data_IF_528087801939
#
_entry.id   IF_528087801939
#
_cell.length_a   1.000
_cell.length_b   1.000
_cell.length_c   1.000
_cell.angle_alpha   90.00
_cell.angle_beta   90.00
_cell.angle_gamma   90.00
#
_symmetry.space_group_name_H-M   'P 1'
#
loop_
_entity.id
_entity.type
_entity.pdbx_description
1 polymer ?
#
# COMPACT_ATOMS: atom_id res chain seq x y z
N UNK A 1 -20.37 1.75 -11.72
CA UNK A 1 -19.92 0.69 -11.13
C UNK A 1 -18.56 1.55 -10.76
N UNK A 2 -18.22 0.65 -9.33
CA UNK A 2 -17.46 1.13 -8.58
C UNK A 2 -16.02 0.96 -9.14
N UNK A 3 -14.89 2.05 -9.12
CA UNK A 3 -13.42 2.40 -9.37
C UNK A 3 -12.94 1.34 -9.11
N UNK A 4 -11.66 1.05 -9.65
CA UNK A 4 -10.81 0.01 -9.49
C UNK A 4 -10.23 -0.30 -7.85
N UNK A 5 -9.90 0.61 -7.54
CA UNK A 5 -9.89 0.83 -6.47
C UNK A 5 -11.33 0.18 -5.51
N UNK A 6 -12.73 0.73 -5.39
CA UNK A 6 -13.43 0.04 -4.88
C UNK A 6 -13.58 -1.53 -4.95
N UNK A 7 -13.23 -1.79 -6.26
CA UNK A 7 -13.46 -3.01 -6.66
C UNK A 7 -12.54 -4.06 -6.47
N UNK A 8 -11.25 -3.55 -6.08
CA UNK A 8 -9.95 -4.63 -5.32
C UNK A 8 -10.09 -4.35 -3.87
N UNK A 9 -10.75 -3.13 -2.85
CA UNK A 9 -11.00 -3.51 -1.44
C UNK A 9 -12.82 -3.96 -1.42
N UNK A 10 -13.58 -4.46 -2.09
CA UNK A 10 -14.68 -4.74 -2.03
C UNK A 10 -14.73 -6.56 -2.19
N UNK A 11 -13.81 -6.95 -3.43
CA UNK A 11 -13.58 -8.28 -3.85
C UNK A 11 -13.10 -9.26 -2.45
N UNK A 12 -13.79 -10.31 -2.24
CA UNK A 12 -14.09 -11.18 -1.42
C UNK A 12 -13.18 -12.54 -2.39
N UNK A 13 -13.19 -12.50 -3.33
CA UNK A 13 -12.31 -13.42 -4.78
C UNK A 13 -10.79 -12.57 -5.52
N UNK A 14 -10.00 -12.31 -5.11
CA UNK A 14 -9.03 -11.46 -5.79
C UNK A 14 -8.48 -12.15 -7.38
N UNK A 15 -8.99 -13.47 -6.73
CA UNK A 15 -8.58 -14.12 -8.19
C UNK A 15 -9.78 -13.92 -9.27
N UNK A 16 -11.38 -13.77 -9.03
CA UNK A 16 -12.58 -13.93 -9.70
C UNK A 16 -12.26 -11.71 -10.11
N UNK A 17 -11.03 -11.03 -9.17
CA UNK A 17 -11.18 -9.78 -9.45
C UNK A 17 -10.50 -9.73 -10.36
N UNK A 18 -9.41 -10.48 -10.78
CA UNK A 18 -8.10 -10.10 -11.27
C UNK A 18 -8.21 -11.05 -12.87
N UNK A 19 -9.08 -12.06 -12.68
CA UNK A 19 -9.66 -12.44 -14.62
C UNK A 19 -10.36 -11.23 -15.02
N UNK A 20 -10.97 -10.34 -14.30
CA UNK A 20 -11.85 -9.32 -15.05
C UNK A 20 -10.97 -8.29 -15.35
N UNK A 21 -10.06 -7.94 -14.82
CA UNK A 21 -8.88 -6.84 -15.16
C UNK A 21 -7.88 -6.94 -15.83
N UNK A 22 -7.49 -8.42 -16.63
CA UNK A 22 -6.30 -9.07 -17.29
C UNK A 22 -7.11 -8.65 -19.13
N UNK A 23 -8.00 -8.43 -18.88
CA UNK A 23 -8.26 -7.93 -20.77
C UNK A 23 -8.10 -6.65 -21.33
N UNK A 24 -8.05 -5.65 -20.02
CA UNK A 24 -8.09 -4.73 -19.53
C UNK A 24 -6.84 -4.44 -19.81
N UNK A 25 -5.98 -4.68 -18.74
CA UNK A 25 -4.74 -4.95 -18.79
C UNK A 25 -3.56 -4.87 -19.99
N UNK A 26 -4.41 -6.42 -20.97
CA UNK A 26 -3.49 -6.68 -21.78
C UNK A 26 -3.63 -5.74 -23.22
N UNK A 27 -4.95 -5.06 -22.96
CA UNK A 27 -5.02 -3.55 -23.85
C UNK A 27 -4.31 -2.54 -23.77
N UNK A 28 -3.54 -2.54 -22.60
CA UNK A 28 -2.60 -1.51 -22.44
C UNK A 28 -3.38 -0.86 -20.94
N UNK A 29 -4.97 -0.86 -20.38
CA UNK A 29 -5.15 0.13 -19.59
C UNK A 29 -4.46 0.07 -17.98
N UNK A 30 -3.42 0.98 -18.09
CA UNK A 30 -2.62 1.29 -16.98
C UNK A 30 -3.23 1.08 -15.63
N UNK A 31 -4.40 1.39 -15.55
CA UNK A 31 -5.20 1.70 -13.93
C UNK A 31 -5.63 -0.18 -14.03
N UNK A 32 -6.13 -0.82 -14.54
CA UNK A 32 -6.01 -2.27 -14.79
C UNK A 32 -4.58 -3.03 -14.61
N UNK A 33 -3.80 -2.64 -14.71
CA UNK A 33 -2.33 -3.48 -14.85
C UNK A 33 -1.79 -3.02 -13.52
N UNK A 34 -2.29 -1.61 -13.16
CA UNK A 34 -2.08 -1.21 -11.78
C UNK A 34 -2.57 -2.16 -10.77
N UNK A 35 -3.52 -2.11 -10.88
CA UNK A 35 -4.26 -3.04 -10.31
C UNK A 35 -4.28 -4.65 -9.74
N UNK A 36 -3.72 -5.19 -11.67
CA UNK A 36 -3.52 -6.42 -11.69
C UNK A 36 -1.97 -7.04 -10.47
N UNK A 37 -1.01 -5.84 -10.45
CA UNK A 37 0.22 -6.12 -10.15
C UNK A 37 0.20 -6.12 -8.41
N UNK A 38 -1.05 -5.08 -8.11
CA UNK A 38 -1.73 -4.83 -6.48
C UNK A 38 -2.25 -6.23 -6.16
N UNK A 39 -3.13 -6.81 -6.93
CA UNK A 39 -3.09 -8.16 -6.34
C UNK A 39 -2.28 -9.40 -6.47
N UNK A 40 -1.45 -9.22 -6.89
CA UNK A 40 -0.37 -10.22 -7.26
C UNK A 40 0.52 -9.69 -5.93
N UNK A 41 0.82 -8.53 -5.51
CA UNK A 41 1.71 -8.09 -4.14
C UNK A 41 0.92 -8.86 -2.94
N UNK A 42 -0.30 -8.27 -3.13
CA UNK A 42 -1.55 -8.51 -1.51
C UNK A 42 -1.41 -9.85 -1.28
N UNK A 43 -1.89 -10.67 -2.27
CA UNK A 43 -1.80 -12.35 -2.50
C UNK A 43 -0.29 -12.91 -2.37
N UNK A 44 1.13 -12.49 -2.56
CA UNK A 44 2.27 -13.01 -2.83
C UNK A 44 2.66 -14.39 -1.46
N UNK A 45 2.40 -13.92 -0.01
CA UNK A 45 2.66 -14.25 0.89
C UNK A 45 1.74 -15.76 1.27
N UNK A 46 0.76 -15.72 0.62
CA UNK A 46 -0.47 -16.95 0.85
C UNK A 46 -0.27 -17.86 -0.28
N UNK A 47 -0.15 -17.03 -1.19
CA UNK A 47 0.36 -18.43 -2.80
C UNK A 47 1.52 -18.86 -2.72
N UNK A 48 2.87 -18.30 -2.11
CA UNK A 48 3.92 -18.57 -1.97
C UNK A 48 3.94 -19.96 -0.85
N UNK A 49 3.07 -20.43 0.07
CA UNK A 49 3.02 -21.99 0.71
C UNK A 49 1.24 -21.63 1.32
N UNK A 50 0.19 -21.59 1.18
CA UNK A 50 -1.06 -21.34 1.43
C UNK A 50 -1.33 -22.33 2.89
N UNK A 51 -0.45 -23.84 2.89
CA UNK A 51 -1.03 -24.54 4.20
C UNK A 51 0.07 -24.18 4.74
N UNK A 52 1.47 -23.51 4.81
CA UNK A 52 2.29 -22.81 5.68
C UNK A 52 1.72 -21.68 6.23
N UNK A 53 1.17 -20.93 5.86
CA UNK A 53 0.08 -19.85 5.74
C UNK A 53 -0.88 -20.04 6.81
N UNK A 54 -1.32 -20.85 6.58
CA UNK A 54 -2.52 -21.12 7.60
C UNK A 54 -1.65 -21.66 9.06
N UNK A 55 -1.01 -22.94 8.97
CA UNK A 55 -0.26 -23.35 10.10
C UNK A 55 0.60 -22.36 10.75
N UNK A 56 1.26 -20.88 10.08
CA UNK A 56 1.71 -20.51 10.88
C UNK A 56 0.44 -19.30 11.67
N UNK A 57 -1.00 -19.04 11.34
CA UNK A 57 -2.13 -18.29 11.40
C UNK A 57 -2.25 -19.42 12.76
N UNK A 58 -2.67 -20.44 12.30
CA UNK A 58 -2.80 -21.30 13.66
C UNK A 58 -2.07 -20.91 15.06
N UNK A 59 -0.37 -20.89 14.30
CA UNK A 59 0.15 -21.39 15.66
C UNK A 59 0.27 -19.56 16.26
N UNK A 60 0.24 -18.57 15.71
CA UNK A 60 -0.21 -17.21 16.40
C UNK A 60 -1.68 -17.20 17.10
N UNK A 61 -2.55 -17.93 16.55
CA UNK A 61 -3.99 -18.12 17.63
C UNK A 61 -3.43 -18.90 18.76
N UNK A 62 -2.90 -19.64 18.95
CA UNK A 62 -2.15 -20.74 19.92
C UNK A 62 -1.06 -19.90 20.76
N UNK A 63 -0.60 -18.64 20.26
CA UNK A 63 0.39 -18.44 21.16
C UNK A 63 0.11 -17.19 22.08
N UNK A 64 -1.39 -16.76 21.89
CA UNK A 64 -2.26 -16.02 22.73
C UNK A 64 -2.09 -14.49 23.28
N UNK A 65 -0.58 -13.84 22.10
CA UNK A 65 -0.22 -12.81 22.83
C UNK A 65 -1.13 -11.69 22.43
N UNK A 66 -1.06 -10.66 23.51
CA UNK A 66 -1.57 -9.30 23.22
C UNK A 66 -1.18 -9.04 21.52
N UNK A 67 -2.74 -8.69 20.92
CA UNK A 67 -2.59 -8.52 19.45
C UNK A 67 -3.10 -9.48 18.54
N UNK A 68 -2.76 -10.80 19.17
CA UNK A 68 -2.57 -11.59 18.10
C UNK A 68 -4.04 -11.97 17.02
N UNK A 69 -5.21 -11.92 18.23
CA UNK A 69 -6.13 -11.90 17.66
C UNK A 69 -6.11 -10.80 16.22
N UNK A 70 -5.97 -9.85 16.33
CA UNK A 70 -5.87 -8.70 15.00
C UNK A 70 -5.30 -9.35 14.12
N UNK A 71 -3.89 -9.88 14.51
CA UNK A 71 -2.98 -10.35 13.49
C UNK A 71 -3.82 -11.98 12.55
N UNK A 72 -4.47 -12.45 13.16
CA UNK A 72 -5.01 -13.83 13.12
C UNK A 72 -6.04 -13.30 12.19
N UNK A 73 -6.69 -12.62 12.56
CA UNK A 73 -8.28 -12.09 11.43
C UNK A 73 -7.91 -11.12 10.35
N UNK A 74 -6.79 -10.37 10.62
CA UNK A 74 -5.67 -9.72 9.11
C UNK A 74 -5.60 -11.07 7.92
N UNK A 75 -4.84 -12.34 8.65
CA UNK A 75 -4.16 -12.99 7.89
C UNK A 75 -5.53 -14.32 7.51
N UNK A 76 -6.23 -14.01 8.32
CA UNK A 76 -7.72 -14.72 7.62
C UNK A 76 -8.37 -14.17 6.67
N UNK A 77 -8.77 -12.57 6.54
CA UNK A 77 -9.33 -12.26 5.35
C UNK A 77 -7.89 -12.08 4.09
N UNK A 78 -6.83 -12.44 4.12
CA UNK A 78 -5.90 -12.56 3.29
C UNK A 78 -6.09 -13.38 2.61
N UNK A 79 -6.03 -14.69 3.57
CA UNK A 79 -6.16 -16.38 3.20
C UNK A 79 -7.55 -16.40 2.27
N UNK A 80 -8.54 -15.85 2.89
CA UNK A 80 -9.76 -15.90 2.01
C UNK A 80 -10.12 -15.43 0.91
N UNK A 81 -9.26 -13.97 0.70
CA UNK A 81 -9.47 -13.24 -0.20
C UNK A 81 -8.74 -13.66 -1.83
N UNK A 82 -7.42 -14.32 -1.10
CA UNK A 82 -6.56 -15.44 -2.27
C UNK A 82 -6.64 -16.52 -2.39
N UNK A 83 -7.46 -17.46 -1.66
CA UNK A 83 -7.67 -18.60 -1.40
C UNK A 83 -7.73 -19.47 -3.03
N UNK A 84 -7.83 -19.34 -3.85
CA UNK A 84 -7.41 -19.46 -5.58
C UNK A 84 -6.01 -19.14 -5.94
N UNK A 85 -5.16 -18.43 -5.17
CA UNK A 85 -4.16 -18.86 -5.81
C UNK A 85 -3.22 -19.94 -4.87
N UNK A 86 -2.14 -20.02 -5.98
CA UNK A 86 -1.41 -21.02 -5.73
C UNK A 86 -0.06 -20.94 -5.64
N UNK A 87 0.73 -21.93 -5.46
CA UNK A 87 2.45 -21.77 -5.22
C UNK A 87 3.08 -22.01 -6.95
N UNK A 88 2.43 -22.60 -7.54
CA UNK A 88 2.55 -22.31 -8.83
C UNK A 88 2.19 -21.29 -10.33
N UNK A 89 1.63 -20.19 -9.87
CA UNK A 89 1.29 -18.92 -10.17
C UNK A 89 2.48 -18.20 -9.96
N UNK A 90 3.09 -18.55 -8.88
CA UNK A 90 4.72 -17.61 -9.47
C UNK A 90 4.50 -16.88 -8.36
N UNK A 91 3.56 -15.87 -7.51
CA UNK A 91 2.94 -14.87 -7.03
C UNK A 91 4.68 -14.44 -6.33
N UNK A 92 5.32 -13.66 -6.19
CA UNK A 92 6.35 -12.79 -5.64
C UNK A 92 7.18 -11.58 -6.30
N UNK A 93 8.33 -11.11 -5.15
CA UNK A 93 8.34 -10.05 -5.77
C UNK A 93 9.22 -9.89 -7.14
N UNK A 94 9.75 -10.37 -7.52
CA UNK A 94 9.96 -10.23 -9.33
C UNK A 94 9.13 -10.08 -10.18
N UNK A 95 7.69 -11.29 -9.77
CA UNK A 95 6.90 -10.51 -10.25
C UNK A 95 5.80 -9.74 -10.15
N UNK A 96 6.09 -8.57 -9.21
CA UNK A 96 5.25 -7.76 -8.65
C UNK A 96 6.12 -6.84 -9.45
N UNK A 97 7.28 -6.87 -9.27
CA UNK A 97 7.92 -5.78 -9.84
C UNK A 97 8.15 -5.70 -11.50
N UNK A 98 8.37 -6.44 -12.25
CA UNK A 98 7.83 -6.91 -13.85
C UNK A 98 6.25 -6.34 -14.41
N UNK A 99 5.36 -6.17 -13.15
CA UNK A 99 4.32 -6.02 -13.37
C UNK A 99 3.89 -4.45 -13.01
N UNK A 100 4.83 -4.09 -12.38
CA UNK A 100 4.73 -2.67 -11.86
C UNK A 100 5.11 -1.76 -12.77
N UNK A 101 6.52 -1.81 -13.67
CA UNK A 101 7.08 -1.87 -14.80
C UNK A 101 6.01 -1.75 -16.06
N UNK A 102 5.33 -3.46 -16.06
CA UNK A 102 4.44 -3.08 -17.02
C UNK A 102 3.50 -1.95 -16.89
N UNK A 103 2.76 -1.18 -15.74
CA UNK A 103 1.96 -0.35 -15.52
C UNK A 103 2.42 1.02 -15.47
N UNK A 104 3.41 1.41 -15.10
CA UNK A 104 4.26 2.35 -15.25
C UNK A 104 4.58 2.95 -16.88
N UNK A 105 4.98 1.72 -17.74
CA UNK A 105 5.26 2.29 -19.23
C UNK A 105 3.81 2.42 -19.67
N UNK A 106 3.03 2.03 -19.35
CA UNK A 106 1.13 1.89 -20.01
C UNK A 106 1.01 3.44 -19.40
N UNK A 107 1.42 4.23 -18.00
CA UNK A 107 1.97 5.30 -17.69
C UNK A 107 0.84 5.60 -15.92
N UNK A 108 0.75 4.50 -15.54
CA UNK A 108 -0.03 4.53 -14.39
C UNK A 108 1.17 4.93 -13.42
N UNK A 109 0.70 6.20 -12.71
CA UNK A 109 1.43 6.94 -11.75
C UNK A 109 1.95 6.22 -10.74
N UNK A 110 0.53 5.23 -9.87
CA UNK A 110 0.97 4.82 -8.64
C UNK A 110 1.87 3.61 -8.96
N UNK A 111 1.87 2.84 -10.40
CA UNK A 111 3.13 2.16 -10.51
C UNK A 111 4.62 2.36 -10.32
N UNK A 112 4.84 3.60 -10.71
CA UNK A 112 5.59 4.24 -11.44
C UNK A 112 6.31 4.79 -9.90
N UNK A 113 5.43 5.12 -8.96
CA UNK A 113 5.51 5.82 -7.35
C UNK A 113 6.19 4.28 -6.99
N UNK A 114 5.36 3.49 -7.26
CA UNK A 114 5.67 1.78 -6.45
C UNK A 114 7.11 1.59 -6.21
N UNK A 115 7.39 1.68 -7.82
CA UNK A 115 8.92 1.34 -8.26
C UNK A 115 10.28 2.11 -7.45
N UNK A 116 9.72 3.42 -7.49
CA UNK A 116 10.89 4.08 -6.07
C UNK A 116 10.61 3.86 -5.40
N UNK A 117 9.45 3.25 -5.00
CA UNK A 117 9.53 2.80 -3.70
C UNK A 117 10.15 1.47 -3.14
N UNK A 118 10.40 0.58 -4.10
CA UNK A 118 10.71 -0.68 -4.23
C UNK A 118 12.62 -0.43 -4.34
N UNK A 119 12.57 0.77 -4.84
CA UNK A 119 14.33 0.85 -5.23
C UNK A 119 14.64 0.65 -6.44
N UNK A 120 13.56 0.38 -7.08
CA UNK A 120 13.57 -0.02 -8.82
C UNK A 120 13.00 1.39 -9.72
N UNK A 121 13.51 3.02 -9.44
CA UNK A 121 12.95 3.71 -10.27
C UNK A 121 13.03 3.60 -11.76
N UNK A 122 12.02 4.35 -12.44
CA UNK A 122 11.97 3.95 -14.41
C UNK A 122 13.86 4.66 -14.95
N UNK A 123 13.93 6.12 -13.72
CA UNK A 123 15.00 6.24 -14.10
C UNK A 123 16.07 7.13 -12.25
N UNK A 124 17.66 6.56 -12.67
CA UNK A 124 18.24 6.57 -11.38
C UNK A 124 18.66 8.07 -11.61
N UNK A 125 18.11 8.84 -11.53
CA UNK A 125 18.81 10.22 -11.32
C UNK A 125 18.00 11.29 -10.87
N UNK A 126 18.49 12.11 -9.80
CA UNK A 126 18.01 13.04 -8.66
C UNK A 126 16.67 13.94 -9.30
N UNK A 127 17.12 14.41 -10.83
CA UNK A 127 15.56 15.29 -11.15
C UNK A 127 14.69 14.46 -11.34
N UNK A 128 14.78 12.90 -11.95
CA UNK A 128 13.28 12.41 -12.24
C UNK A 128 12.87 11.51 -10.88
N UNK A 129 13.65 11.52 -9.70
CA UNK A 129 12.90 11.52 -8.23
C UNK A 129 12.35 12.60 -7.85
N UNK A 130 12.97 13.95 -7.98
CA UNK A 130 12.42 15.05 -7.31
C UNK A 130 11.04 15.10 -8.02
N UNK A 131 11.20 15.10 -9.80
CA UNK A 131 9.80 15.00 -10.33
C UNK A 131 8.69 14.50 -10.38
N UNK A 132 9.13 13.00 -9.97
CA UNK A 132 7.75 12.24 -9.43
C UNK A 132 7.10 12.16 -7.98
N UNK A 133 7.75 12.57 -7.36
CA UNK A 133 7.36 13.13 -6.08
C UNK A 133 6.01 14.32 -6.07
N UNK A 134 6.69 15.36 -7.15
CA UNK A 134 5.86 16.23 -7.57
C UNK A 134 4.51 16.28 -8.45
N UNK A 135 4.55 15.30 -9.34
CA UNK A 135 4.20 14.98 -10.31
C UNK A 135 2.89 14.09 -9.23
N UNK A 136 3.27 13.20 -8.19
CA UNK A 136 2.17 12.34 -7.27
C UNK A 136 1.45 13.67 -6.35
N UNK A 137 2.17 14.71 -6.07
CA UNK A 137 1.51 15.55 -5.27
C UNK A 137 0.41 16.39 -6.25
N UNK A 138 0.97 16.87 -7.09
CA UNK A 138 -0.08 17.59 -8.06
C UNK A 138 -1.46 16.79 -8.68
N UNK A 139 -1.45 15.33 -8.62
CA UNK A 139 -2.21 14.16 -9.30
C UNK A 139 -3.47 14.22 -8.32
N UNK A 140 -3.19 13.97 -6.99
CA UNK A 140 -4.01 14.03 -5.84
C UNK A 140 -4.65 12.79 -6.00
N UNK A 141 -3.83 11.55 -6.24
CA UNK A 141 -4.09 10.33 -6.52
C UNK A 141 -4.05 9.21 -5.39
N UNK A 142 -5.14 9.23 -4.71
CA UNK A 142 -4.94 8.34 -3.51
C UNK A 142 -4.40 6.91 -3.54
N UNK A 143 -4.06 6.29 -4.63
CA UNK A 143 -3.23 5.11 -4.93
C UNK A 143 -1.81 5.75 -4.94
N UNK A 144 -1.59 6.61 -5.64
CA UNK A 144 0.02 7.12 -5.91
C UNK A 144 0.65 7.45 -4.48
N UNK A 145 -0.33 8.61 -3.95
CA UNK A 145 0.34 8.98 -2.76
C UNK A 145 0.59 7.42 -1.82
N UNK A 146 -0.03 6.29 -1.38
CA UNK A 146 0.28 5.39 -0.78
C UNK A 146 1.19 5.01 -1.54
N UNK A 147 1.33 4.75 -2.76
CA UNK A 147 2.45 3.78 -3.43
C UNK A 147 3.70 4.11 -3.28
N UNK A 148 3.62 5.88 -3.02
CA UNK A 148 5.18 6.60 -2.93
C UNK A 148 5.31 6.55 -1.61
N UNK A 149 4.99 6.17 -0.46
CA UNK A 149 4.98 6.43 1.21
C UNK A 149 6.00 6.02 1.59
N UNK A 150 6.11 4.58 1.27
CA UNK A 150 7.80 3.92 1.83
C UNK A 150 8.85 4.73 1.10
N UNK A 151 9.26 5.63 -0.38
CA UNK A 151 10.27 5.89 -0.24
C UNK A 151 10.44 7.56 -0.05
N UNK A 152 8.78 8.06 0.59
CA UNK A 152 9.48 9.59 1.37
C UNK A 152 9.59 8.92 2.58
N UNK A 153 9.54 7.58 3.55
CA UNK A 153 10.12 7.44 4.78
C UNK A 153 11.63 8.00 5.02
N UNK A 154 12.40 6.89 5.85
CA UNK A 154 13.76 6.79 5.81
C UNK A 154 14.79 6.35 5.20
N UNK A 155 14.29 6.06 3.57
CA UNK A 155 14.60 5.83 2.74
C UNK A 155 15.15 6.96 1.63
N UNK A 156 14.22 8.00 1.48
CA UNK A 156 14.61 9.01 1.69
C UNK A 156 15.63 10.17 2.35
N UNK A 157 16.16 9.29 3.63
CA UNK A 157 16.78 10.07 4.41
C UNK A 157 18.46 10.79 4.21
N UNK A 158 18.67 11.85 3.52
CA UNK A 158 19.96 12.64 3.29
C UNK A 158 19.57 12.55 1.78
N UNK A 159 18.99 12.48 1.11
CA UNK A 159 19.01 12.26 -0.13
C UNK A 159 18.47 13.72 -1.22
N UNK A 160 19.65 14.31 -1.69
CA UNK A 160 19.21 15.74 -1.97
C UNK A 160 18.14 15.81 -3.10
N UNK A 161 17.68 14.82 -3.52
CA UNK A 161 16.42 15.12 -4.78
C UNK A 161 15.09 15.35 -3.69
N UNK A 162 15.14 15.17 -2.36
CA UNK A 162 14.01 15.32 -1.54
C UNK A 162 14.24 16.85 -0.92
N UNK A 163 14.61 17.26 -1.27
CA UNK A 163 15.43 18.42 -0.30
C UNK A 163 14.41 19.74 -0.15
N UNK A 164 13.79 20.00 1.25
CA UNK A 164 12.36 20.55 1.24
C UNK A 164 11.17 19.85 1.06
N UNK A 165 11.42 18.63 0.41
CA UNK A 165 9.85 17.59 0.38
C UNK A 165 9.67 17.03 2.10
N UNK A 166 8.43 16.65 2.18
CA UNK A 166 7.88 15.94 3.61
C UNK A 166 8.61 14.40 3.21
N UNK A 167 9.76 14.42 3.73
CA UNK A 167 10.64 13.16 3.15
C UNK A 167 11.25 12.70 4.55
N UNK A 168 12.17 11.70 4.51
CA UNK A 168 13.49 11.11 5.23
C UNK A 168 13.43 11.13 6.64
N UNK A 169 11.96 10.80 6.96
CA UNK A 169 11.51 10.47 8.39
C UNK A 169 9.89 9.84 8.23
N UNK A 170 9.98 8.81 9.59
CA UNK A 170 9.14 7.59 9.70
C UNK A 170 7.84 8.31 9.81
N UNK A 171 7.75 10.10 10.09
CA UNK A 171 6.78 10.56 10.28
C UNK A 171 6.42 11.05 8.71
N UNK A 172 7.05 11.32 7.72
CA UNK A 172 6.92 11.75 6.57
C UNK A 172 6.17 10.69 5.76
N UNK A 173 6.58 9.25 5.89
CA UNK A 173 6.06 7.69 5.41
C UNK A 173 4.50 7.80 5.57
N UNK A 174 4.54 7.82 7.03
CA UNK A 174 2.92 8.48 7.60
C UNK A 174 1.75 9.42 6.92
N UNK A 175 2.74 10.70 7.13
CA UNK A 175 2.03 11.61 6.26
C UNK A 175 1.34 11.38 4.97
N UNK A 176 2.46 10.88 4.46
CA UNK A 176 1.81 10.03 2.97
C UNK A 176 0.79 9.34 2.76
N UNK A 177 1.27 7.99 4.02
CA UNK A 177 0.03 7.56 3.69
C UNK A 177 -1.39 7.98 4.04
N UNK A 178 -1.15 9.32 5.20
CA UNK A 178 -2.50 9.31 5.92
C UNK A 178 -3.14 10.52 4.63
N UNK A 179 -2.35 10.96 3.90
CA UNK A 179 -3.11 12.11 3.25
C UNK A 179 -3.73 11.19 1.76
N UNK A 180 -2.74 9.85 1.24
CA UNK A 180 -3.59 8.84 0.65
C UNK A 180 -4.80 8.66 1.51
N UNK A 181 -5.11 8.49 2.33
CA UNK A 181 -6.66 7.85 3.38
C UNK A 181 -7.62 8.89 3.21
N UNK A 182 -7.13 11.26 3.55
CA UNK A 182 -7.42 12.33 2.85
C UNK A 182 -8.12 11.73 1.51
N UNK A 183 -7.54 11.31 0.91
CA UNK A 183 -7.82 11.27 -1.04
C UNK A 183 -8.61 9.90 -0.96
N UNK A 184 -9.36 9.64 -0.14
CA UNK A 184 -10.53 8.64 -0.71
C UNK A 184 -9.72 7.15 -0.72
N UNK A 185 -8.92 6.53 -0.04
CA UNK A 185 -7.86 5.14 -0.01
C UNK A 185 -8.73 4.56 0.98
N UNK A 186 -8.92 3.34 1.29
CA UNK A 186 -9.87 2.81 2.21
C UNK A 186 -8.49 2.53 3.67
N UNK A 187 -8.73 3.25 4.20
CA UNK A 187 -7.48 3.18 5.55
C UNK A 187 -8.39 2.86 6.76
N UNK A 188 -9.65 1.75 6.28
CA UNK A 188 -9.91 1.56 7.69
C UNK A 188 -9.44 0.52 8.39
N UNK A 189 -10.18 -0.43 9.37
CA UNK A 189 -9.71 -1.41 10.28
C UNK A 189 -9.97 -2.59 9.15
N UNK A 190 -10.44 -2.66 8.33
CA UNK A 190 -10.54 -3.79 7.45
C UNK A 190 -10.23 -3.67 6.30
N UNK A 191 -10.09 -3.00 5.57
CA UNK A 191 -8.91 -2.00 4.37
C UNK A 191 -7.78 -3.10 4.11
N UNK A 192 -7.58 -3.14 2.72
CA UNK A 192 -6.28 -3.78 2.43
C UNK A 192 -5.22 -3.44 3.19
N UNK A 193 -4.66 -2.07 2.74
CA UNK A 193 -4.05 -1.68 3.93
C UNK A 193 -3.64 -1.94 4.81
N UNK A 194 -4.35 -1.73 5.70
CA UNK A 194 -4.35 -2.20 7.21
C UNK A 194 -4.28 -3.72 7.69
N UNK A 195 -4.95 -4.48 6.96
CA UNK A 195 -5.29 -5.70 6.62
C UNK A 195 -3.59 -6.37 6.11
N UNK A 196 -3.06 -5.50 5.23
CA UNK A 196 -1.47 -5.96 4.88
C UNK A 196 -0.69 -5.84 6.18
N UNK A 197 -0.74 -4.27 6.27
CA UNK A 197 -0.23 -4.11 7.67
C UNK A 197 0.29 -4.99 8.97
N UNK A 198 -1.06 -5.59 9.30
CA UNK A 198 -1.20 -6.24 10.08
C UNK A 198 -0.49 -7.50 10.04
N UNK A 199 -1.39 -8.21 8.94
CA UNK A 199 -0.60 -9.72 8.26
C UNK A 199 0.73 -9.41 8.40
N UNK A 200 1.72 -9.05 7.62
CA UNK A 200 2.66 -9.15 7.28
C UNK A 200 3.78 -8.14 7.94
N UNK A 201 3.65 -6.82 8.29
CA UNK A 201 4.32 -5.67 9.51
C UNK A 201 3.81 -6.10 10.89
N UNK A 202 2.91 -6.99 11.03
CA UNK A 202 2.67 -7.25 12.85
C UNK A 202 1.82 -5.77 13.21
N UNK A 203 1.91 -4.72 12.49
CA UNK A 203 1.41 -3.16 12.90
C UNK A 203 -0.14 -3.15 12.87
N UNK A 204 -1.37 -3.75 13.96
CA UNK A 204 -2.35 -3.70 13.76
C UNK A 204 -3.47 -2.94 14.51
N UNK A 205 -4.34 -2.34 14.08
CA UNK A 205 -4.98 -1.87 14.63
C UNK A 205 -5.49 -1.79 16.25
N UNK A 206 -5.80 -1.24 17.00
CA UNK A 206 -5.92 -1.23 18.20
C UNK A 206 -7.09 -2.09 18.40
N UNK A 207 -8.31 -1.45 17.84
CA UNK A 207 -9.70 -2.35 17.33
C UNK A 207 -10.17 -2.26 16.20
N UNK A 208 -11.45 -3.05 16.16
CA UNK A 208 -11.87 -3.62 14.71
C UNK A 208 -12.54 -2.63 14.03
N UNK A 209 -13.24 -1.47 14.63
CA UNK A 209 -13.48 -0.14 14.29
C UNK A 209 -12.21 1.13 13.98
N UNK A 210 -11.16 1.01 14.37
CA UNK A 210 -10.23 2.24 14.10
C UNK A 210 -9.55 2.26 12.80
N UNK A 211 -10.07 3.21 12.45
CA UNK A 211 -9.21 3.71 11.13
C UNK A 211 -7.72 3.86 11.12
N UNK A 212 -6.88 4.03 10.20
CA UNK A 212 -5.49 4.18 10.73
C UNK A 212 -4.97 6.06 11.20
N UNK A 213 -6.08 6.42 10.86
CA UNK A 213 -5.82 7.94 11.42
C UNK A 213 -5.91 8.11 13.27
N UNK A 214 -7.21 7.20 13.29
CA UNK A 214 -7.25 6.50 15.15
C UNK A 214 -5.76 5.80 15.59
N UNK A 215 -5.78 5.21 14.53
CA UNK A 215 -4.70 3.95 14.86
C UNK A 215 -3.20 4.87 15.38
N UNK A 216 -2.38 5.90 14.71
CA UNK A 216 -1.91 6.71 14.43
C UNK A 216 -1.95 7.60 16.21
N UNK A 217 -3.01 8.03 16.34
CA UNK A 217 -3.40 8.35 17.61
C UNK A 217 -2.98 7.78 18.51
N UNK A 218 -3.60 6.49 18.45
CA UNK A 218 -3.25 5.74 19.91
C UNK A 218 -1.88 4.83 20.14
N UNK A 219 -1.57 4.87 19.33
CA UNK A 219 0.49 4.83 19.16
C UNK A 219 0.80 5.73 19.42
N UNK A 220 0.67 7.23 19.48
CA UNK A 220 1.31 8.03 19.79
C UNK A 220 1.95 8.32 21.48
N UNK A 221 3.23 7.62 21.39
CA UNK A 221 3.76 8.21 23.09
C UNK A 221 3.18 9.96 23.55
N UNK A 222 3.58 10.67 24.59
CA UNK A 222 3.39 12.00 25.00
C UNK A 222 3.97 12.98 24.26
N UNK A 223 4.57 12.82 23.08
CA UNK A 223 4.95 13.73 22.41
C UNK A 223 4.96 14.30 21.09
N UNK A 224 3.66 13.78 20.70
CA UNK A 224 2.93 14.83 19.68
C UNK A 224 3.17 14.28 18.20
N UNK A 225 3.76 13.02 18.00
CA UNK A 225 3.59 12.33 16.90
C UNK A 225 2.55 12.75 15.77
N UNK A 226 1.31 12.22 16.38
CA UNK A 226 0.25 12.66 15.24
C UNK A 226 0.20 13.48 14.59
N UNK A 227 0.06 14.89 15.73
CA UNK A 227 0.08 15.81 15.34
C UNK A 227 1.02 16.72 14.63
N UNK A 228 2.45 16.04 14.52
CA UNK A 228 2.98 16.31 13.39
C UNK A 228 3.21 15.69 12.20
N UNK A 229 2.81 14.58 12.39
CA UNK A 229 1.91 13.28 10.87
C UNK A 229 1.28 14.56 9.99
N UNK A 230 -0.31 14.72 11.39
CA UNK A 230 -0.99 15.80 10.21
C UNK A 230 -1.01 16.97 9.96
N UNK A 231 0.31 17.76 10.65
CA UNK A 231 0.46 18.95 9.83
C UNK A 231 1.40 18.96 8.64
N UNK A 232 2.36 17.36 8.88
CA UNK A 232 2.61 17.02 7.13
C UNK A 232 1.95 16.60 6.68
N UNK A 233 0.74 16.09 6.74
CA UNK A 233 -0.24 15.43 5.87
C UNK A 233 -0.60 16.46 4.95
N UNK A 234 -1.69 17.72 6.03
CA UNK A 234 -1.86 18.79 5.66
C UNK A 234 -0.95 19.75 4.27
N UNK A 235 -0.26 19.56 5.15
CA UNK A 235 1.07 20.81 3.93
C UNK A 235 1.59 19.61 2.51
N UNK A 236 1.02 18.42 2.44
CA UNK A 236 1.44 17.99 1.56
C UNK A 236 -0.58 18.20 0.47
N UNK A 237 -1.45 18.22 1.37
CA UNK A 237 -2.82 18.49 0.51
C UNK A 237 -3.13 20.10 0.35
N UNK A 238 -2.46 20.73 1.12
CA UNK A 238 -2.21 22.33 1.07
C UNK A 238 -1.62 23.15 0.28
N UNK A 239 -1.40 23.18 -0.71
CA UNK A 239 -0.83 24.01 -2.19
C UNK A 239 -0.87 23.55 -3.38
N UNK A 240 -2.41 23.68 -4.20
CA UNK A 240 -2.17 23.32 -5.52
C UNK A 240 -3.20 21.95 -5.89
N UNK A 241 -3.54 21.14 -4.73
CA UNK A 241 -4.82 20.25 -4.85
C UNK A 241 -6.28 21.08 -4.64
N UNK A 242 -6.56 21.52 -6.09
CA UNK A 242 -8.20 22.02 -5.93
C UNK A 242 -8.76 21.29 -6.29
N UNK A 243 -9.66 21.53 -4.92
CA UNK A 243 -11.26 20.53 -4.65
C UNK A 243 -12.07 20.97 -5.86
#
# INVERSE_FOLDING_TARGET
MPSLAEGFERADDLHAYLQRLLPAAHAGDAEAAWFVSRVYDYCAAHAADPAGYARDTEALARMGLAGSASMVAARERVAGRCRQFVPADGLGAGLVIVKRLEAAEAGSLAAEASLLAMGEPLEDDAGYRSALVERVRASADAEAFSALAPAMGLAASGDPAHAGQVAGTRQAELAWQLAACRLGMDCSAQGALMTAWCAHGGVCPPGANQDFEAALHAADPPQGGAETIKQLSDSLLGEGVLR
#
